data_IF_651650401275
#
_entry.id   IF_651650401275
#
_cell.length_a   1.000
_cell.length_b   1.000
_cell.length_c   1.000
_cell.angle_alpha   90.00
_cell.angle_beta   90.00
_cell.angle_gamma   90.00
#
_symmetry.space_group_name_H-M   'P 1'
#
loop_
_entity.id
_entity.type
_entity.pdbx_description
1 polymer ?
#
# COMPACT_ATOMS: atom_id res chain seq x y z
N UNK A 1 15.11 -19.94 -29.96
CA UNK A 1 14.12 -19.01 -29.77
C UNK A 1 14.35 -18.47 -28.43
N UNK A 2 14.72 -17.38 -28.39
CA UNK A 2 15.50 -17.36 -26.66
C UNK A 2 13.89 -16.13 -26.13
N UNK A 3 12.95 -16.80 -25.58
CA UNK A 3 11.98 -15.55 -24.90
C UNK A 3 12.38 -14.74 -24.43
N UNK A 4 12.16 -13.20 -25.08
CA UNK A 4 12.39 -11.94 -24.47
C UNK A 4 11.71 -12.35 -23.19
N UNK A 5 12.13 -12.29 -22.25
CA UNK A 5 11.53 -12.32 -20.69
C UNK A 5 12.16 -10.43 -20.26
N UNK A 6 10.99 -9.99 -21.03
CA UNK A 6 10.71 -8.35 -20.43
C UNK A 6 11.06 -8.37 -19.21
N UNK A 7 12.49 -7.84 -19.13
CA UNK A 7 12.68 -7.07 -17.36
C UNK A 7 11.51 -6.25 -16.59
N UNK A 8 10.71 -6.77 -15.26
CA UNK A 8 9.96 -6.26 -14.83
C UNK A 8 10.21 -4.68 -14.70
N UNK A 9 9.25 -4.02 -14.76
CA UNK A 9 9.83 -2.31 -14.50
C UNK A 9 10.24 -2.30 -13.07
N UNK A 10 11.09 -1.37 -12.12
CA UNK A 10 11.88 -1.54 -11.38
C UNK A 10 11.01 -1.27 -10.24
N UNK A 11 9.77 -0.38 -10.67
CA UNK A 11 8.97 0.02 -9.53
C UNK A 11 8.51 -1.28 -9.26
N UNK A 12 8.07 -2.77 -10.31
CA UNK A 12 7.59 -3.94 -9.91
C UNK A 12 8.47 -4.81 -9.55
N UNK A 13 9.64 -4.58 -8.93
CA UNK A 13 10.77 -5.07 -9.02
C UNK A 13 10.68 -5.40 -7.23
N UNK A 14 10.70 -6.22 -6.39
CA UNK A 14 11.16 -6.63 -5.16
C UNK A 14 12.87 -6.24 -4.55
N UNK A 15 13.00 -4.89 -4.00
CA UNK A 15 14.43 -4.62 -3.93
C UNK A 15 15.28 -5.32 -2.81
N UNK A 16 14.71 -6.15 -2.18
CA UNK A 16 14.90 -6.61 -1.17
C UNK A 16 14.89 -8.28 -1.58
N UNK A 17 14.21 -8.83 -2.58
CA UNK A 17 14.50 -10.59 -2.75
C UNK A 17 16.22 -10.81 -3.41
N UNK A 18 15.93 -12.17 -2.70
CA UNK A 18 17.34 -12.53 -2.19
C UNK A 18 18.12 -11.96 -1.64
N UNK A 19 18.31 -10.75 -0.84
CA UNK A 19 19.23 -10.05 0.37
C UNK A 19 18.53 -9.80 1.74
N UNK A 20 17.21 -9.83 1.94
CA UNK A 20 16.76 -9.43 3.17
C UNK A 20 15.09 -10.76 3.21
N UNK A 21 15.32 -11.61 3.46
CA UNK A 21 13.73 -12.20 3.91
C UNK A 21 12.73 -11.65 4.21
N UNK A 22 13.02 -11.00 5.08
CA UNK A 22 11.97 -10.37 6.40
C UNK A 22 10.95 -9.31 5.72
N UNK A 23 12.65 -8.66 4.92
CA UNK A 23 11.57 -7.20 4.49
C UNK A 23 11.13 -7.74 2.73
N UNK A 24 11.71 -8.17 2.52
CA UNK A 24 11.02 -8.96 1.26
C UNK A 24 9.71 -9.38 0.98
N UNK A 25 9.36 -10.22 2.26
CA UNK A 25 7.79 -10.60 2.58
C UNK A 25 6.95 -9.76 2.84
N UNK A 26 7.67 -8.56 3.69
CA UNK A 26 6.88 -7.34 3.63
C UNK A 26 6.26 -6.13 2.63
N UNK A 27 7.70 -6.47 1.71
CA UNK A 27 7.43 -5.87 0.76
C UNK A 27 6.27 -6.32 -0.14
N UNK A 28 6.72 -7.81 -0.64
CA UNK A 28 5.57 -8.18 -1.02
C UNK A 28 3.86 -8.19 -0.65
N UNK A 29 4.18 -8.18 0.69
CA UNK A 29 2.39 -8.31 1.24
C UNK A 29 2.08 -6.51 1.18
N UNK A 30 2.72 -5.45 0.87
CA UNK A 30 2.51 -3.93 1.03
C UNK A 30 2.24 -3.39 -0.38
N UNK A 31 2.79 -4.03 -1.12
CA UNK A 31 3.25 -3.44 -2.46
C UNK A 31 2.53 -4.37 -3.65
N UNK A 32 3.30 -5.67 -3.83
CA UNK A 32 2.77 -6.47 -4.92
C UNK A 32 1.11 -6.49 -4.58
N UNK A 33 1.61 -7.58 -3.56
CA UNK A 33 -0.20 -8.03 -3.45
C UNK A 33 -1.38 -6.91 -2.44
N UNK A 34 -0.90 -6.22 -2.53
CA UNK A 34 -2.07 -5.23 -2.16
C UNK A 34 -2.07 -4.54 -3.31
N UNK A 35 -1.40 -4.09 -4.44
CA UNK A 35 -1.96 -3.40 -5.46
C UNK A 35 -2.34 -4.20 -6.18
N UNK A 36 -2.11 -5.24 -6.57
CA UNK A 36 -2.36 -6.49 -7.23
C UNK A 36 -4.00 -6.87 -6.76
N UNK A 37 -4.15 -6.83 -5.53
CA UNK A 37 -5.44 -7.37 -5.06
C UNK A 37 -6.48 -5.85 -5.39
N UNK A 38 -5.77 -5.06 -4.96
CA UNK A 38 -6.71 -3.55 -5.25
C UNK A 38 -7.71 -3.47 -6.95
N UNK A 39 -6.27 -3.19 -7.83
CA UNK A 39 -6.76 -2.88 -8.93
C UNK A 39 -7.55 -4.13 -9.11
N UNK A 40 -7.77 -5.31 -8.76
CA UNK A 40 -8.90 -6.12 -9.37
C UNK A 40 -9.83 -6.63 -8.39
N UNK A 41 -9.82 -5.55 -7.46
CA UNK A 41 -10.82 -5.26 -6.31
C UNK A 41 -11.48 -6.82 -5.72
N UNK A 42 -10.25 -7.43 -4.91
CA UNK A 42 -10.44 -8.98 -4.68
C UNK A 42 -9.75 -8.73 -3.26
N UNK A 43 -10.65 -8.45 -2.33
CA UNK A 43 -10.24 -8.34 -0.94
C UNK A 43 -9.54 -9.70 -0.41
N UNK A 44 -10.09 -11.05 -1.26
CA UNK A 44 -9.56 -12.48 -0.61
C UNK A 44 -8.26 -12.73 -0.94
N UNK A 45 -7.13 -11.85 -1.77
CA UNK A 45 -6.19 -12.03 -1.94
C UNK A 45 -4.89 -11.35 -0.60
N UNK A 46 -6.31 -10.27 -0.03
CA UNK A 46 -5.03 -9.94 1.41
C UNK A 46 -5.94 -10.19 2.58
N UNK A 47 -6.85 -10.72 2.27
CA UNK A 47 -7.52 -11.13 4.02
C UNK A 47 -6.55 -11.59 4.68
N UNK A 48 -5.70 -12.69 4.22
CA UNK A 48 -4.90 -13.41 5.62
C UNK A 48 -3.33 -12.49 5.53
N UNK A 49 -3.54 -11.15 5.13
CA UNK A 49 -2.01 -10.49 5.84
C UNK A 49 -2.71 -9.74 6.66
N UNK A 50 -3.38 -9.37 7.36
CA UNK A 50 -3.90 -9.38 8.54
C UNK A 50 -4.12 -9.73 10.05
N UNK A 51 -3.70 -9.35 11.04
CA UNK A 51 -3.71 -9.82 11.97
C UNK A 51 -5.10 -9.04 12.97
N UNK A 52 -6.27 -9.30 12.67
CA UNK A 52 -7.99 -8.92 12.42
C UNK A 52 -7.98 -8.67 14.17
N UNK A 53 -7.63 -9.38 14.91
CA UNK A 53 -8.18 -9.15 16.92
C UNK A 53 -7.36 -7.84 16.82
N UNK A 54 -6.17 -7.93 16.18
CA UNK A 54 -5.34 -6.67 16.71
C UNK A 54 -5.70 -5.15 15.81
N UNK A 55 -6.44 -5.48 15.06
CA UNK A 55 -6.28 -4.40 13.20
C UNK A 55 -6.95 -3.44 14.17
N UNK A 56 -6.16 -1.94 13.95
CA UNK A 56 -6.82 -0.44 13.83
C UNK A 56 -6.26 -0.06 13.08
N UNK A 57 -6.71 1.27 12.71
CA UNK A 57 -6.01 2.37 11.68
C UNK A 57 -6.50 3.77 11.98
N UNK A 58 -5.63 4.68 12.06
CA UNK A 58 -5.84 5.81 11.88
C UNK A 58 -6.17 6.42 10.30
N UNK A 59 -7.16 7.58 10.24
CA UNK A 59 -7.15 8.27 9.07
C UNK A 59 -6.56 9.98 9.56
N UNK A 60 -5.63 9.75 8.58
CA UNK A 60 -4.90 11.02 8.34
C UNK A 60 -5.41 12.50 8.24
N UNK A 61 -6.28 12.14 6.95
CA UNK A 61 -7.40 12.80 6.08
C UNK A 61 -6.02 14.02 5.04
N UNK A 62 -4.76 13.42 5.03
CA UNK A 62 -3.80 13.86 4.41
C UNK A 62 -3.87 15.91 4.76
N UNK A 63 -3.85 15.66 6.27
CA UNK A 63 -3.49 16.91 6.96
C UNK A 63 -2.36 16.84 8.16
N UNK A 64 -1.79 17.74 8.01
CA UNK A 64 -0.30 17.74 8.79
C UNK A 64 -0.85 17.61 10.56
N UNK A 65 -1.70 18.54 11.23
CA UNK A 65 -2.39 18.23 12.02
C UNK A 65 -2.26 17.06 13.08
N UNK A 66 -1.66 16.21 13.80
CA UNK A 66 -2.15 14.79 14.21
C UNK A 66 -3.71 15.36 15.09
N UNK A 67 -3.89 16.61 15.71
CA UNK A 67 -4.62 16.58 16.63
C UNK A 67 -6.18 16.39 15.41
N UNK A 68 -6.47 16.98 13.98
CA UNK A 68 -7.37 16.57 13.14
C UNK A 68 -7.52 14.57 13.00
N UNK A 69 -6.33 14.16 12.89
CA UNK A 69 -6.35 12.62 12.35
C UNK A 69 -7.30 11.88 13.64
N UNK A 70 -7.96 11.16 12.99
CA UNK A 70 -8.82 10.19 13.18
C UNK A 70 -8.56 8.83 13.16
N UNK A 71 -9.41 7.81 14.34
CA UNK A 71 -9.61 6.51 14.57
C UNK A 71 -10.77 6.01 13.69
N UNK A 72 -10.43 6.52 12.24
CA UNK A 72 -11.09 5.63 11.05
C UNK A 72 -11.37 4.77 11.16
N UNK A 73 -10.64 3.74 11.31
CA UNK A 73 -10.85 2.31 11.28
C UNK A 73 -10.59 1.72 12.52
N UNK A 74 -11.42 1.57 13.38
CA UNK A 74 -11.52 0.77 14.76
C UNK A 74 -11.53 -0.90 14.50
N UNK A 75 -11.60 -1.44 13.69
CA UNK A 75 -11.40 -2.82 13.49
C UNK A 75 -10.98 -2.92 11.96
N UNK A 76 -10.78 -4.27 11.45
CA UNK A 76 -10.83 -4.66 10.02
C UNK A 76 -12.02 -4.40 9.07
N UNK A 77 -13.15 -4.47 9.85
CA UNK A 77 -14.20 -4.96 9.28
C UNK A 77 -14.70 -3.48 8.44
N UNK A 78 -14.34 -2.42 9.00
CA UNK A 78 -14.70 -1.10 8.68
C UNK A 78 -13.61 -0.53 7.74
N UNK A 79 -12.25 -1.16 7.70
CA UNK A 79 -11.20 -0.84 7.10
C UNK A 79 -11.45 -1.57 5.55
N UNK A 80 -11.81 -2.97 5.95
CA UNK A 80 -12.00 -3.58 4.22
C UNK A 80 -13.25 -3.51 3.54
N UNK A 81 -14.10 -2.24 4.11
CA UNK A 81 -15.67 -1.80 3.63
C UNK A 81 -15.15 -0.73 2.86
N UNK A 82 -13.92 0.13 3.15
CA UNK A 82 -13.42 1.48 2.40
C UNK A 82 -12.71 1.04 1.33
N UNK A 83 -11.56 0.06 1.73
CA UNK A 83 -10.76 -0.64 0.75
C UNK A 83 -11.71 -1.09 -0.51
N UNK A 84 -12.88 -2.11 -0.54
CA UNK A 84 -13.64 -2.76 -1.07
C UNK A 84 -14.21 -1.41 -2.02
N UNK A 85 -15.02 -0.22 -1.32
CA UNK A 85 -15.54 0.73 -2.53
C UNK A 85 -14.29 1.71 -2.91
N UNK A 86 -13.30 1.63 -2.77
CA UNK A 86 -12.47 2.71 -3.57
C UNK A 86 -11.90 1.47 -4.57
N UNK A 87 -11.58 0.41 -4.40
CA UNK A 87 -11.00 -0.73 -5.04
C UNK A 87 -11.98 -0.97 -6.42
N UNK A 88 -13.41 -0.88 -5.96
CA UNK A 88 -14.31 -0.75 -6.62
C UNK A 88 -14.97 0.37 -7.88
N UNK A 89 -14.53 1.55 -7.42
CA UNK A 89 -14.52 2.60 -7.57
C UNK A 89 -13.41 2.40 -8.88
N UNK A 90 -12.31 2.54 -8.46
CA UNK A 90 -11.25 2.38 -9.24
C UNK A 90 -11.30 1.50 -10.89
N UNK A 91 -11.92 0.65 -9.98
CA UNK A 91 -12.30 -0.89 -11.57
C UNK A 91 -13.17 -0.31 -12.26
N UNK A 92 -13.97 0.84 -11.63
CA UNK A 92 -14.90 1.14 -12.30
C UNK A 92 -14.48 2.47 -13.22
N UNK A 93 -13.32 3.07 -13.39
CA UNK A 93 -12.87 4.26 -13.54
C UNK A 93 -11.98 4.33 -14.94
N UNK A 94 -12.79 4.57 -16.24
CA UNK A 94 -12.02 4.27 -17.20
C UNK A 94 -10.05 5.32 -17.47
N UNK A 95 -9.29 4.76 -17.04
CA UNK A 95 -7.74 5.58 -17.33
C UNK A 95 -7.17 5.90 -18.56
N UNK A 96 -6.62 6.81 -19.19
CA UNK A 96 -5.67 7.15 -20.33
C UNK A 96 -4.39 6.21 -20.33
N UNK A 97 -4.24 5.48 -19.31
CA UNK A 97 -2.72 4.84 -19.59
C UNK A 97 -2.82 3.71 -18.47
N UNK A 98 -1.91 2.71 -18.55
CA UNK A 98 -2.27 1.73 -17.71
C UNK A 98 -1.89 2.21 -16.04
N UNK A 99 -3.03 1.77 -15.83
CA UNK A 99 -3.86 2.22 -13.98
C UNK A 99 -2.59 1.76 -13.40
N UNK A 100 -2.58 0.29 -13.57
CA UNK A 100 -1.88 -1.02 -12.74
C UNK A 100 -0.17 -0.33 -12.43
N UNK A 101 0.12 -0.16 -13.46
CA UNK A 101 1.87 0.42 -13.67
C UNK A 101 1.88 1.64 -13.16
N UNK A 102 1.34 2.43 -13.02
CA UNK A 102 1.28 4.03 -12.69
C UNK A 102 0.79 4.14 -11.30
N UNK A 103 0.34 3.32 -10.63
CA UNK A 103 0.21 2.84 -8.89
C UNK A 103 1.58 2.22 -8.52
N UNK A 104 2.30 1.40 -8.82
CA UNK A 104 3.62 1.31 -8.71
C UNK A 104 4.47 2.18 -8.92
N UNK A 105 4.89 2.71 -9.80
CA UNK A 105 5.57 3.65 -10.09
C UNK A 105 5.34 4.94 -9.16
N UNK A 106 4.54 5.32 -9.02
CA UNK A 106 3.49 6.15 -7.34
C UNK A 106 4.28 5.80 -6.06
N UNK A 107 3.90 4.33 -6.20
CA UNK A 107 5.02 3.53 -5.00
C UNK A 107 6.05 3.52 -4.44
N UNK A 108 6.47 3.83 -3.35
CA UNK A 108 7.88 3.74 -2.97
C UNK A 108 7.97 3.20 -1.27
N UNK A 109 8.92 1.96 -1.38
CA UNK A 109 8.75 1.06 0.30
C UNK A 109 10.09 0.53 -0.35
N UNK A 110 10.85 1.96 0.63
CA UNK A 110 12.52 1.26 0.86
C UNK A 110 13.04 1.30 2.54
N UNK A 111 12.13 1.86 3.29
CA UNK A 111 11.93 2.27 4.83
C UNK A 111 11.67 0.70 5.12
N UNK A 112 11.72 -0.16 6.19
CA UNK A 112 11.56 -1.10 6.90
C UNK A 112 11.90 -0.75 8.02
N UNK A 113 11.74 -0.78 8.89
CA UNK A 113 12.44 -0.97 10.56
C UNK A 113 11.91 -2.25 11.14
N UNK A 114 12.79 -2.89 11.54
CA UNK A 114 12.43 -4.28 12.67
C UNK A 114 12.94 -4.24 13.68
N UNK A 115 12.13 -4.66 14.48
CA UNK A 115 13.19 -4.81 15.80
C UNK A 115 12.03 -6.27 16.37
N UNK A 116 12.79 -7.44 16.11
CA UNK A 116 12.22 -9.03 16.68
C UNK A 116 10.90 -9.07 16.17
N UNK A 117 9.62 -9.12 16.46
CA UNK A 117 8.46 -9.82 15.90
C UNK A 117 7.68 -8.76 15.51
N UNK A 118 8.68 -7.10 15.13
CA UNK A 118 7.70 -5.94 15.21
C UNK A 118 8.17 -5.45 13.96
N UNK A 119 7.27 -4.87 13.05
CA UNK A 119 8.29 -3.93 12.22
C UNK A 119 7.04 -2.79 11.91
N UNK A 120 7.50 -1.88 11.29
CA UNK A 120 7.28 -0.29 10.97
C UNK A 120 7.47 -0.09 9.06
N UNK A 121 6.22 -0.32 8.08
CA UNK A 121 6.98 -0.22 7.18
C UNK A 121 6.57 1.28 6.36
N UNK A 122 7.17 1.85 5.96
CA UNK A 122 7.04 3.76 5.46
C UNK A 122 6.53 3.37 4.14
N UNK A 123 5.68 3.18 3.73
CA UNK A 123 4.69 3.34 2.23
C UNK A 123 4.78 4.63 1.81
N UNK A 124 5.13 5.20 0.50
CA UNK A 124 4.84 5.97 0.03
C UNK A 124 4.35 6.48 -1.24
N UNK A 125 3.58 7.01 -1.83
CA UNK A 125 2.93 7.40 -2.76
C UNK A 125 3.00 9.08 -3.29
N UNK A 126 3.63 9.45 -4.23
CA UNK A 126 4.06 10.16 -5.33
C UNK A 126 4.12 10.03 -6.75
N UNK A 127 2.91 10.10 -6.79
CA UNK A 127 2.20 10.27 -8.40
C UNK A 127 0.95 10.58 -8.90
N UNK A 128 0.58 10.53 -10.33
CA UNK A 128 -0.79 10.36 -10.92
C UNK A 128 -1.24 9.58 -11.73
N UNK A 129 -2.02 9.35 -11.72
CA UNK A 129 -3.04 8.61 -12.83
C UNK A 129 -3.82 9.37 -13.89
N UNK A 130 -3.48 9.13 -14.76
CA UNK A 130 -4.75 10.36 -16.19
C UNK A 130 -5.97 9.11 -16.74
N UNK A 131 -6.72 10.02 -16.65
CA UNK A 131 -8.13 9.39 -16.47
C UNK A 131 -8.38 9.61 -18.28
N UNK A 132 -9.45 8.41 -18.75
CA UNK A 132 -9.75 9.00 -19.76
C UNK A 132 -10.49 10.20 -19.87
N UNK A 133 -11.22 10.81 -19.17
CA UNK A 133 -12.01 12.26 -18.97
C UNK A 133 -11.10 13.39 -18.86
N UNK A 134 -9.90 13.91 -19.42
CA UNK A 134 -9.08 14.08 -19.44
C UNK A 134 -8.27 14.76 -17.85
N UNK A 135 -8.88 14.31 -16.75
CA UNK A 135 -8.97 14.55 -15.34
C UNK A 135 -7.86 13.31 -15.22
N UNK A 136 -7.34 13.74 -13.86
CA UNK A 136 -6.35 12.59 -13.36
C UNK A 136 -6.52 12.48 -11.56
N UNK A 137 -6.08 11.31 -11.29
CA UNK A 137 -5.78 10.35 -9.62
C UNK A 137 -4.79 11.18 -9.37
N UNK A 138 -4.53 11.81 -8.22
CA UNK A 138 -3.29 12.42 -7.46
C UNK A 138 -3.19 11.09 -6.68
N UNK A 139 -2.33 10.83 -6.69
CA UNK A 139 -1.37 9.87 -5.35
C UNK A 139 -0.77 10.42 -4.57
N UNK A 140 -0.76 11.11 -3.61
CA UNK A 140 0.20 11.95 -2.72
C UNK A 140 -0.14 11.67 -1.31
N UNK A 141 0.30 10.79 -0.62
CA UNK A 141 0.38 10.68 0.84
C UNK A 141 1.30 9.93 1.05
N UNK A 142 1.19 9.38 2.42
CA UNK A 142 1.94 8.22 3.39
C UNK A 142 1.39 7.38 4.49
N UNK A 143 1.52 5.77 4.48
CA UNK A 143 1.02 5.50 5.38
C UNK A 143 2.84 4.65 6.46
N UNK A 144 1.76 4.91 7.50
CA UNK A 144 2.63 3.87 8.56
C UNK A 144 2.26 2.53 8.79
N UNK A 145 2.65 1.57 8.01
CA UNK A 145 2.04 0.41 8.60
C UNK A 145 2.78 -0.31 9.56
N UNK A 146 1.94 -0.83 10.54
CA UNK A 146 2.68 -1.65 12.02
C UNK A 146 2.88 -2.99 11.66
N UNK A 147 3.20 -3.88 11.59
CA UNK A 147 3.68 -5.31 11.61
C UNK A 147 3.95 -6.08 12.45
N UNK A 148 3.32 -7.26 12.67
CA UNK A 148 3.90 -8.23 13.41
C UNK A 148 4.04 -9.88 13.03
N UNK A 149 5.36 -10.54 13.56
CA UNK A 149 5.09 -11.65 13.12
C UNK A 149 4.96 -12.71 14.26
N UNK A 150 3.77 -13.53 13.38
CA UNK A 150 3.04 -14.31 13.84
C UNK A 150 3.29 -15.87 13.33
N UNK A 151 3.54 -16.61 13.92
CA UNK A 151 3.93 -17.87 13.41
C UNK A 151 4.75 -18.15 11.97
N UNK A 152 5.54 -17.56 12.31
CA UNK A 152 6.71 -17.27 10.82
C UNK A 152 6.38 -16.14 9.95
N UNK A 153 5.27 -15.82 9.84
CA UNK A 153 4.32 -15.15 8.86
C UNK A 153 4.66 -13.84 9.25
N UNK A 154 4.96 -12.38 8.70
CA UNK A 154 4.61 -10.67 9.00
C UNK A 154 2.82 -10.81 8.81
N UNK A 155 2.49 -9.82 9.48
CA UNK A 155 0.93 -9.54 9.32
C UNK A 155 0.68 -8.36 9.54
N UNK A 156 -0.21 -7.57 8.81
CA UNK A 156 -0.84 -6.25 9.28
C UNK A 156 -1.46 -6.21 10.29
N UNK A 157 -0.94 -5.14 11.42
CA UNK A 157 -1.73 -5.35 13.17
C UNK A 157 -2.12 -3.91 13.02
N UNK A 158 -2.10 -3.07 12.19
CA UNK A 158 -2.17 -1.84 12.09
C UNK A 158 -1.67 -1.15 10.93
N UNK A 159 -2.29 1.02 10.69
CA UNK A 159 -1.79 1.46 9.59
C UNK A 159 -2.00 2.63 10.62
N UNK A 160 -0.76 4.14 10.21
CA UNK A 160 -1.81 5.26 10.40
C UNK A 160 -1.16 5.67 9.18
N UNK A 161 -2.32 5.85 8.54
CA UNK A 161 -2.56 6.27 6.42
C UNK A 161 -3.41 7.98 6.56
N UNK A 162 -3.20 8.24 5.04
CA UNK A 162 -3.19 8.70 4.70
C UNK A 162 -2.62 10.37 5.17
N UNK A 163 -1.71 10.16 5.60
CA UNK A 163 -0.29 11.38 5.76
C UNK A 163 0.24 12.27 5.38
N UNK A 164 0.28 12.98 4.98
CA UNK A 164 0.70 13.91 4.50
C UNK A 164 2.28 14.23 3.91
N UNK A 165 2.95 14.84 2.58
CA UNK A 165 4.11 14.71 2.78
C UNK A 165 4.62 14.13 2.38
N UNK A 166 4.72 13.24 1.89
CA UNK A 166 5.37 11.68 1.34
C UNK A 166 7.14 12.20 1.13
N UNK A 167 7.97 11.59 1.24
CA UNK A 167 9.31 11.67 1.54
C UNK A 167 9.57 13.34 2.48
N UNK A 168 9.01 13.24 3.39
CA UNK A 168 9.32 14.39 4.04
C UNK A 168 9.05 15.82 3.48
N UNK A 169 9.02 15.79 1.91
CA UNK A 169 8.59 17.51 1.69
C UNK A 169 7.77 18.23 1.97
N UNK A 170 7.98 19.35 2.11
CA UNK A 170 7.19 20.39 2.78
C UNK A 170 6.44 20.86 1.39
N UNK A 171 4.88 20.18 1.39
CA UNK A 171 3.82 21.05 0.63
C UNK A 171 3.85 22.40 0.08
#
# INVERSE_FOLDING_TARGET
MVSDMQALPDSQTNPFEGKDEDRSEIWDMLVMRDINAFVAADWEQVADDFDEPAFFGVDGGKVPNPDDWKLGFPDLGSYKERWLSQAELFKATEFAEDARAAIFDATCLTEIDINGNRAIAHKKFDGRIRKADGGEDRLLWQTLYFCVRREGRWKICGFAGYLPNPLGAAS
#
